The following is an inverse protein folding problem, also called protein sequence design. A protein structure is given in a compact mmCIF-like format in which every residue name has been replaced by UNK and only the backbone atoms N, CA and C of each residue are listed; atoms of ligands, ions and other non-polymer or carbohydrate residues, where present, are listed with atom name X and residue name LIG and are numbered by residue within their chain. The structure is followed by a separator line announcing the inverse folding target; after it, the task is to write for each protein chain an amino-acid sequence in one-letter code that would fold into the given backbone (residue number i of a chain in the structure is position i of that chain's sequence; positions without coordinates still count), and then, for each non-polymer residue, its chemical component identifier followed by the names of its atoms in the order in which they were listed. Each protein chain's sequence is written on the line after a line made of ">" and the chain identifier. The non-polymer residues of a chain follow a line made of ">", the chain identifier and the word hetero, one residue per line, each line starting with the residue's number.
data_IF_420198968647
#
_entry.id   IF_420198968647
#
_cell.length_a   1.000
_cell.length_b   1.000
_cell.length_c   1.000
_cell.angle_alpha   90.00
_cell.angle_beta   90.00
_cell.angle_gamma   90.00
#
_symmetry.space_group_name_H-M   'P 1'
#
loop_
_entity.id
_entity.type
_entity.pdbx_description
1 polymer ?
#
# COMPACT_ATOMS: atom_id res chain seq x y z
N UNK A 1 6.91 -1.10 11.73
CA UNK A 1 7.21 -0.72 10.48
C UNK A 1 8.01 0.59 10.03
N UNK A 2 9.10 0.85 9.64
CA UNK A 2 9.17 2.53 8.79
C UNK A 2 7.93 3.12 8.16
N UNK A 3 7.65 2.92 6.97
CA UNK A 3 6.26 3.04 6.37
C UNK A 3 5.10 3.61 7.32
N UNK A 4 4.67 2.58 8.25
CA UNK A 4 3.45 2.59 9.10
C UNK A 4 3.92 4.28 9.99
N UNK A 5 5.15 3.92 10.44
CA UNK A 5 5.50 5.44 11.45
C UNK A 5 5.73 6.60 10.73
N UNK A 6 5.99 6.77 9.25
CA UNK A 6 5.63 7.59 8.78
C UNK A 6 4.44 8.09 8.51
N UNK A 7 3.55 7.14 7.86
CA UNK A 7 1.95 7.66 7.67
C UNK A 7 1.42 8.24 8.84
N UNK A 8 1.85 7.79 9.82
CA UNK A 8 1.60 8.04 10.98
C UNK A 8 2.26 9.23 12.04
N UNK A 9 2.76 9.86 11.67
CA UNK A 9 3.83 10.96 12.27
C UNK A 9 4.08 11.87 11.29
N UNK A 10 3.64 11.94 9.82
CA UNK A 10 4.36 12.73 9.36
C UNK A 10 3.48 13.42 8.57
N UNK A 11 3.25 14.80 8.45
CA UNK A 11 2.10 15.19 7.21
C UNK A 11 2.70 15.50 5.97
N UNK A 12 1.99 15.47 4.52
CA UNK A 12 2.83 15.70 3.50
C UNK A 12 2.05 17.82 3.89
N UNK A 13 3.65 18.72 3.42
CA UNK A 13 3.71 19.79 3.36
C UNK A 13 3.01 20.54 2.04
N UNK A 14 1.98 20.72 2.22
CA UNK A 14 1.33 21.68 0.44
C UNK A 14 1.71 22.93 0.44
N UNK A 15 2.36 23.49 2.05
CA UNK A 15 3.23 24.73 1.53
C UNK A 15 4.61 24.88 0.74
N UNK A 16 5.21 23.50 0.77
CA UNK A 16 6.22 23.25 -0.29
C UNK A 16 7.40 23.83 0.46
N UNK A 17 7.46 24.20 2.30
CA UNK A 17 9.03 24.76 3.32
C UNK A 17 9.64 23.65 3.26
N UNK A 18 9.32 22.59 3.46
CA UNK A 18 9.78 21.18 4.50
C UNK A 18 10.60 20.30 3.43
N UNK A 19 11.85 20.38 3.00
CA UNK A 19 12.34 19.83 1.83
C UNK A 19 13.85 18.79 2.47
N UNK A 20 14.12 18.56 3.64
CA UNK A 20 15.21 18.03 3.60
C UNK A 20 14.62 17.16 5.01
N UNK A 21 15.48 15.94 5.33
CA UNK A 21 15.10 14.93 6.52
C UNK A 21 14.79 15.28 7.83
N UNK A 22 15.85 16.09 8.26
CA UNK A 22 15.73 16.95 9.32
C UNK A 22 14.47 17.89 9.51
N UNK A 23 14.24 18.65 8.71
CA UNK A 23 13.10 19.52 8.74
C UNK A 23 11.86 18.55 8.89
N UNK A 24 11.82 17.53 8.04
CA UNK A 24 10.85 16.70 8.11
C UNK A 24 10.33 16.47 9.17
N UNK A 25 12.16 15.24 10.06
CA UNK A 25 11.48 14.79 11.29
C UNK A 25 10.62 15.92 12.51
N UNK A 26 11.74 17.11 12.41
CA UNK A 26 11.59 18.14 13.25
C UNK A 26 10.05 18.72 13.59
N UNK A 27 9.62 19.10 11.97
CA UNK A 27 8.59 19.96 12.07
C UNK A 27 7.01 18.75 11.59
N UNK A 28 7.25 17.50 11.71
CA UNK A 28 6.19 15.98 11.66
C UNK A 28 6.11 16.85 10.09
N UNK A 29 6.33 17.61 9.07
CA UNK A 29 5.65 17.39 7.62
C UNK A 29 6.94 18.17 6.55
N UNK A 30 6.80 17.29 5.88
CA UNK A 30 7.17 17.32 4.26
C UNK A 30 6.99 17.51 2.91
N UNK A 31 7.81 17.66 2.75
CA UNK A 31 7.03 17.39 1.19
C UNK A 31 8.20 16.20 0.36
N UNK A 32 7.69 15.14 -1.00
CA UNK A 32 8.24 14.16 -1.49
C UNK A 32 9.69 13.95 -1.64
N UNK A 33 10.35 15.14 -1.52
CA UNK A 33 12.01 15.46 -1.41
C UNK A 33 12.02 14.77 0.36
N UNK A 34 10.76 15.43 1.18
CA UNK A 34 11.61 15.70 2.64
C UNK A 34 11.55 13.44 2.86
N UNK A 35 10.41 13.58 2.31
CA UNK A 35 9.28 12.03 3.01
C UNK A 35 10.98 11.07 2.08
N UNK A 36 11.43 11.21 0.89
CA UNK A 36 12.43 10.17 0.45
C UNK A 36 13.55 10.46 1.64
N UNK A 37 14.18 11.72 1.63
CA UNK A 37 15.12 11.46 2.82
C UNK A 37 14.75 11.44 4.02
N UNK A 38 13.87 11.41 4.53
CA UNK A 38 13.69 10.83 6.04
C UNK A 38 13.46 9.34 5.59
N UNK A 39 13.09 8.50 4.91
CA UNK A 39 12.77 7.15 4.76
C UNK A 39 13.68 6.92 4.63
N UNK A 40 15.20 7.57 3.40
CA UNK A 40 16.53 6.60 3.29
C UNK A 40 16.98 6.37 4.79
N UNK A 41 16.99 7.79 5.63
CA UNK A 41 18.22 7.70 6.32
C UNK A 41 17.58 6.72 7.62
N UNK A 42 15.82 6.36 7.34
CA UNK A 42 15.58 5.41 8.88
C UNK A 42 16.08 4.03 8.45
N UNK A 43 15.63 3.82 6.60
CA UNK A 43 16.17 2.31 6.17
C UNK A 43 17.54 1.93 6.20
N UNK A 44 18.44 3.09 5.83
CA UNK A 44 20.08 2.85 6.27
C UNK A 44 20.06 2.90 7.35
N UNK A 45 19.83 3.34 8.86
CA UNK A 45 19.97 2.95 10.02
C UNK A 45 19.59 1.84 9.99
N UNK A 46 18.35 1.51 9.83
CA UNK A 46 17.75 0.00 10.17
C UNK A 46 18.52 -1.12 9.47
N UNK A 47 19.80 -0.73 8.34
CA UNK A 47 20.25 -1.85 8.43
C UNK A 47 20.03 -2.20 6.51
N UNK A 48 18.89 -1.37 6.31
CA UNK A 48 18.24 -2.00 4.34
C UNK A 48 19.44 -0.94 3.36
N UNK A 49 19.45 -1.77 2.62
CA UNK A 49 19.85 -1.16 1.54
C UNK A 49 18.78 0.37 0.39
N UNK A 50 18.92 0.84 0.84
CA UNK A 50 18.23 1.92 0.34
C UNK A 50 18.89 2.82 -0.16
N UNK A 51 18.51 3.54 -1.47
CA UNK A 51 18.73 4.48 -2.27
C UNK A 51 17.68 5.81 -2.86
N UNK A 52 18.00 6.93 -3.25
CA UNK A 52 17.07 8.36 -3.28
C UNK A 52 16.98 8.13 -4.63
N UNK A 53 16.04 8.54 -5.23
CA UNK A 53 15.32 8.55 -6.86
C UNK A 53 14.41 9.74 -6.25
N UNK A 54 15.15 10.27 -7.92
CA UNK A 54 14.57 11.48 -8.23
C UNK A 54 13.77 11.66 -9.77
N UNK A 55 13.16 12.04 -10.16
CA UNK A 55 12.69 12.07 -11.40
C UNK A 55 10.96 12.81 -11.91
N UNK A 56 10.21 11.94 -12.15
CA UNK A 56 8.97 13.05 -12.51
C UNK A 56 7.71 12.04 -11.91
N UNK A 57 6.70 12.61 -11.06
CA UNK A 57 5.66 11.47 -10.73
C UNK A 57 4.06 11.86 -11.60
N UNK A 58 3.61 10.93 -12.24
CA UNK A 58 2.39 11.36 -12.88
C UNK A 58 1.34 10.83 -11.41
N UNK A 59 0.31 12.23 -11.32
CA UNK A 59 -0.53 12.43 -9.82
C UNK A 59 -1.31 11.04 -9.83
N UNK A 60 -1.93 10.47 -8.73
CA UNK A 60 -2.66 9.37 -9.29
C UNK A 60 -4.30 10.11 -9.11
N UNK A 61 -5.14 9.61 -10.28
CA UNK A 61 -6.10 10.26 -10.22
C UNK A 61 -6.14 11.89 -11.57
N UNK A 62 -5.09 11.85 -11.82
CA UNK A 62 -4.92 13.10 -12.70
C UNK A 62 -4.89 12.91 -14.00
N UNK A 63 -4.59 13.43 -14.77
CA UNK A 63 -4.20 13.43 -16.63
C UNK A 63 -3.38 13.04 -16.94
N UNK A 64 -3.12 12.51 -18.04
CA UNK A 64 -1.82 11.81 -18.68
C UNK A 64 -0.50 13.16 -18.68
N UNK A 65 -1.05 14.70 -18.60
CA UNK A 65 -0.13 15.40 -18.74
C UNK A 65 0.30 16.19 -17.76
N UNK A 66 -0.22 15.70 -16.28
CA UNK A 66 0.14 16.38 -14.73
C UNK A 66 1.28 15.61 -14.40
N UNK A 67 2.18 15.89 -14.82
CA UNK A 67 3.80 15.04 -14.60
C UNK A 67 4.12 16.21 -13.50
N UNK A 68 4.78 15.81 -12.57
CA UNK A 68 5.45 16.89 -11.75
C UNK A 68 6.49 16.35 -11.09
N UNK A 69 7.64 17.31 -10.46
CA UNK A 69 8.79 16.45 -9.80
C UNK A 69 8.43 16.11 -8.66
N UNK A 70 8.74 14.58 -8.49
CA UNK A 70 8.56 13.79 -7.41
C UNK A 70 10.21 12.93 -6.74
N UNK A 71 10.54 12.65 -5.79
CA UNK A 71 10.95 11.89 -5.22
C UNK A 71 10.77 10.95 -4.28
N UNK A 72 11.39 9.89 -4.64
CA UNK A 72 11.12 8.13 -3.86
C UNK A 72 12.16 7.75 -3.57
N UNK A 73 12.57 6.36 -3.07
CA UNK A 73 13.03 5.45 -2.80
C UNK A 73 13.10 3.93 -3.42
N UNK A 74 14.45 3.31 -3.94
CA UNK A 74 15.10 2.23 -4.10
C UNK A 74 15.15 1.36 -3.17
N UNK A 75 14.67 0.13 -2.74
CA UNK A 75 15.51 -0.42 -1.75
C UNK A 75 15.01 -1.86 -1.98
N UNK A 76 16.16 -2.57 -1.21
CA UNK A 76 17.17 -3.91 -1.86
C UNK A 76 15.82 -5.03 -0.63
N UNK A 77 15.19 -6.23 -1.33
CA UNK A 77 14.63 -6.90 -0.52
C UNK A 77 15.49 -8.05 -1.02
N UNK A 78 15.53 -9.15 0.13
CA UNK A 78 16.31 -10.50 -1.05
C UNK A 78 17.07 -9.95 -1.86
N UNK A 79 17.39 -10.54 -2.70
CA UNK A 79 18.41 -10.38 -4.43
C UNK A 79 18.18 -9.66 -4.88
N UNK A 80 16.27 -8.30 -4.62
CA UNK A 80 15.85 -7.84 -5.84
C UNK A 80 15.72 -6.18 -5.33
N UNK A 81 15.27 -5.36 -5.88
CA UNK A 81 14.92 -4.04 -6.05
C UNK A 81 13.69 -3.84 -6.49
N UNK A 82 12.95 -3.01 -5.35
CA UNK A 82 11.74 -2.32 -5.45
C UNK A 82 11.79 -0.79 -4.86
N UNK A 83 10.92 -0.20 -5.81
CA UNK A 83 10.34 1.13 -5.32
C UNK A 83 9.64 1.03 -4.34
N UNK A 84 10.27 2.41 -3.55
CA UNK A 84 8.88 2.98 -2.57
C UNK A 84 8.92 4.18 -1.91
N UNK A 85 7.33 4.74 -2.09
CA UNK A 85 6.80 6.08 -2.14
C UNK A 85 6.26 5.86 -1.09
N UNK A 86 7.01 6.71 0.07
CA UNK A 86 6.30 7.21 1.79
C UNK A 86 5.10 8.48 1.28
N UNK A 87 5.72 9.08 0.26
CA UNK A 87 4.55 10.03 -0.12
C UNK A 87 3.19 9.92 -0.26
N UNK A 88 3.10 9.09 -1.43
CA UNK A 88 1.90 8.51 -1.82
C UNK A 88 1.38 7.54 -1.25
N UNK A 89 2.21 6.58 -0.41
CA UNK A 89 1.40 5.93 0.80
C UNK A 89 0.72 6.59 1.93
N UNK A 90 1.48 7.42 2.33
CA UNK A 90 0.25 8.35 2.94
C UNK A 90 -0.22 9.16 2.93
N UNK A 91 -0.61 9.90 1.65
CA UNK A 91 -1.50 10.31 0.81
C UNK A 91 -3.13 9.29 0.69
N UNK A 92 -2.66 8.01 0.18
CA UNK A 92 -3.83 6.69 0.05
C UNK A 92 -3.62 6.28 2.06
N UNK A 93 -3.09 6.90 2.31
CA UNK A 93 -3.36 5.51 3.72
C UNK A 93 -3.45 4.32 3.69
N UNK A 94 -2.54 3.85 2.85
CA UNK A 94 -2.53 2.21 2.42
C UNK A 94 -0.84 1.96 1.55
N UNK A 95 -0.80 0.82 1.89
CA UNK A 95 0.71 0.45 1.56
C UNK A 95 0.72 -0.04 0.01
N UNK A 96 -0.10 0.87 -0.96
CA UNK A 96 0.35 0.61 -2.16
C UNK A 96 1.29 0.50 -3.34
N UNK A 97 1.90 1.51 -2.99
CA UNK A 97 3.41 1.54 -3.32
C UNK A 97 4.64 1.34 -2.32
N UNK A 98 4.29 0.46 -1.30
CA UNK A 98 5.50 -0.29 -0.78
C UNK A 98 6.47 -1.73 -1.44
N UNK A 99 7.21 -1.51 -1.48
CA UNK A 99 7.83 -2.77 -2.25
C UNK A 99 7.69 -2.95 -3.74
N UNK A 100 7.37 -1.86 -4.67
CA UNK A 100 6.18 -2.05 -6.06
C UNK A 100 7.20 -2.29 -7.28
N UNK A 101 6.97 -3.10 -8.19
CA UNK A 101 7.86 -3.55 -9.28
C UNK A 101 7.91 -2.13 -10.81
N UNK A 102 8.46 -2.75 -11.49
CA UNK A 102 8.29 -1.88 -12.47
C UNK A 102 6.74 -1.79 -13.64
N UNK A 103 6.06 -3.10 -13.50
CA UNK A 103 4.83 -3.07 -14.27
C UNK A 103 3.90 -1.80 -13.27
N UNK A 104 4.05 -1.72 -11.87
CA UNK A 104 3.54 -0.78 -11.29
C UNK A 104 3.77 0.39 -11.79
N UNK A 105 5.59 1.07 -11.78
CA UNK A 105 5.74 2.12 -11.65
C UNK A 105 5.70 2.53 -13.21
N UNK A 106 5.31 1.85 -13.73
CA UNK A 106 5.56 2.47 -15.62
C UNK A 106 4.48 3.42 -16.00
N UNK A 107 3.22 3.47 -15.04
CA UNK A 107 2.16 4.27 -15.35
C UNK A 107 2.45 5.76 -14.07
N UNK A 108 3.27 5.89 -13.59
CA UNK A 108 3.33 6.82 -12.37
C UNK A 108 5.00 7.35 -11.98
N UNK A 109 6.19 6.56 -12.30
CA UNK A 109 7.41 6.82 -11.85
C UNK A 109 8.01 6.65 -12.56
N UNK A 110 8.57 7.87 -13.35
CA UNK A 110 9.71 8.19 -14.13
C UNK A 110 10.82 8.82 -13.65
N UNK A 111 12.04 7.78 -13.26
CA UNK A 111 13.52 8.28 -12.59
C UNK A 111 13.68 9.06 -14.00
N UNK A 112 14.67 10.11 -13.42
CA UNK A 112 15.78 10.87 -14.31
C UNK A 112 16.81 10.31 -13.69
N UNK A 113 17.25 10.11 -12.07
CA UNK A 113 18.48 9.92 -11.26
C UNK A 113 18.97 8.21 -11.65
N UNK A 114 19.82 8.05 -12.06
CA UNK A 114 20.02 6.41 -12.51
C UNK A 114 20.54 5.46 -11.50
N UNK A 115 19.14 4.53 -11.97
CA UNK A 115 18.66 3.08 -11.06
C UNK A 115 20.14 2.73 -10.34
N UNK A 116 20.07 2.18 -9.18
CA UNK A 116 21.52 1.28 -8.89
C UNK A 116 21.63 -0.31 -9.55
N UNK A 117 20.68 -0.73 -9.51
CA UNK A 117 20.54 -1.97 -10.93
C UNK A 117 19.01 -2.19 -11.23
N UNK A 118 18.52 -3.09 -11.79
CA UNK A 118 17.54 -3.60 -12.56
C UNK A 118 16.46 -3.90 -11.26
N UNK A 119 15.53 -3.26 -11.29
CA UNK A 119 13.73 -3.53 -10.86
C UNK A 119 13.36 -4.29 -10.65
N UNK A 120 13.01 -5.35 -9.97
CA UNK A 120 11.79 -6.39 -10.14
C UNK A 120 10.70 -5.82 -11.53
N UNK A 121 10.14 -6.67 -12.01
CA UNK A 121 9.20 -6.26 -12.63
C UNK A 121 8.01 -6.34 -12.16
N UNK A 122 8.19 -7.42 -11.07
CA UNK A 122 6.00 -7.92 -10.25
C UNK A 122 6.97 -7.09 -8.42
N UNK A 123 5.82 -6.52 -8.56
CA UNK A 123 6.08 -6.14 -6.75
C UNK A 123 5.96 -6.97 -5.89
N UNK A 124 6.61 -6.94 -4.61
CA UNK A 124 6.95 -7.81 -3.72
C UNK A 124 5.26 -8.69 -3.10
N UNK A 125 4.33 -8.08 -2.87
CA UNK A 125 2.67 -8.47 -2.85
C UNK A 125 2.51 -9.31 -3.90
N UNK A 126 2.88 -9.23 -4.89
CA UNK A 126 2.75 -10.31 -6.41
C UNK A 126 3.41 -11.55 -5.92
N UNK A 127 4.60 -11.42 -5.56
CA UNK A 127 5.53 -12.02 -5.48
C UNK A 127 5.39 -13.30 -4.45
N UNK A 128 4.31 -12.50 -3.16
CA UNK A 128 4.34 -13.48 -1.91
C UNK A 128 2.74 -14.09 -2.13
N UNK A 129 1.86 -13.16 -2.73
CA UNK A 129 0.93 -14.08 -3.01
C UNK A 129 1.00 -15.23 -4.11
N UNK A 130 1.91 -15.07 -4.98
CA UNK A 130 2.32 -16.49 -5.96
C UNK A 130 2.82 -17.43 -4.87
N UNK A 131 3.90 -17.51 -3.62
CA UNK A 131 4.03 -18.27 -2.80
C UNK A 131 3.05 -18.84 -1.94
N UNK A 132 2.16 -17.41 -1.52
CA UNK A 132 0.31 -18.16 -0.52
C UNK A 132 -0.03 -19.52 -1.36
N UNK A 133 -0.13 -18.93 -2.98
CA UNK A 133 -1.40 -19.46 -3.79
C UNK A 133 -0.42 -20.89 -4.02
N UNK A 134 0.55 -20.94 -4.46
CA UNK A 134 1.41 -22.46 -4.95
C UNK A 134 1.75 -22.78 -4.02
N UNK A 135 2.73 -22.50 -2.78
CA UNK A 135 3.05 -23.81 -1.75
C UNK A 135 2.35 -23.23 -0.47
N UNK A 136 0.75 -22.65 -0.73
CA UNK A 136 -0.02 -22.90 0.88
C UNK A 136 1.30 -22.30 2.01
N UNK A 137 2.26 -21.10 1.28
CA UNK A 137 3.40 -20.71 2.44
C UNK A 137 2.53 -19.93 3.47
N UNK A 138 2.60 -20.27 5.13
CA UNK A 138 1.71 -19.68 6.03
C UNK A 138 2.60 -18.20 6.51
N UNK A 139 4.37 -18.64 6.47
CA UNK A 139 5.08 -17.41 6.38
C UNK A 139 5.04 -15.82 5.63
N UNK A 140 4.55 -16.49 4.07
CA UNK A 140 4.54 -15.02 3.48
C UNK A 140 2.94 -14.84 3.22
N UNK A 141 1.83 -15.62 3.75
CA UNK A 141 0.74 -15.06 4.18
C UNK A 141 0.84 -14.00 5.47
N UNK A 142 1.31 -14.07 6.70
CA UNK A 142 1.71 -13.51 7.26
C UNK A 142 2.49 -12.07 7.29
N UNK A 143 3.38 -12.51 6.60
CA UNK A 143 4.33 -10.94 5.79
C UNK A 143 3.43 -10.14 5.00
N UNK A 144 2.44 -10.86 4.12
CA UNK A 144 1.81 -9.73 3.06
C UNK A 144 1.07 -9.36 3.86
N UNK A 145 0.27 -9.85 5.25
CA UNK A 145 -0.88 -9.47 6.04
C UNK A 145 -0.32 -8.37 6.99
N UNK A 146 0.74 -8.29 7.40
CA UNK A 146 1.71 -7.01 8.03
C UNK A 146 1.82 -6.00 7.22
N UNK A 147 2.39 -6.20 5.62
CA UNK A 147 2.34 -5.53 4.86
C UNK A 147 1.69 -4.47 3.70
N UNK A 148 -0.06 -5.44 3.43
CA UNK A 148 -0.55 -4.76 2.61
C UNK A 148 -2.34 -5.10 3.22
N UNK A 149 -2.04 -5.36 4.42
CA UNK A 149 -3.69 -6.12 4.80
C UNK A 149 -3.96 -7.74 4.40
N UNK A 150 -5.03 -7.64 5.01
CA UNK A 150 -5.47 -9.05 4.95
C UNK A 150 -5.92 -10.05 3.86
N UNK A 151 -4.98 -10.96 2.88
CA UNK A 151 -5.71 -11.43 1.87
C UNK A 151 -6.73 -11.98 1.91
N UNK A 152 -7.96 -11.77 1.03
CA UNK A 152 -8.64 -12.38 0.74
C UNK A 152 -8.80 -13.39 -0.40
N UNK A 153 -9.45 -14.85 -0.44
CA UNK A 153 -9.46 -15.72 -1.60
C UNK A 153 -10.76 -16.59 -1.47
N UNK A 154 -11.44 -16.17 -0.20
CA UNK A 154 -12.36 -17.31 -0.68
C UNK A 154 -13.78 -16.29 0.15
N UNK A 155 -15.08 -16.68 -0.18
CA UNK A 155 -16.05 -15.90 0.29
C UNK A 155 -15.97 -15.84 1.98
N UNK A 156 -15.78 -17.26 2.43
CA UNK A 156 -15.69 -17.53 3.75
C UNK A 156 -15.24 -16.64 4.97
N UNK A 157 -13.54 -16.77 4.25
CA UNK A 157 -12.80 -15.49 4.43
C UNK A 157 -13.04 -14.01 4.69
N UNK A 158 -14.04 -13.86 3.60
CA UNK A 158 -14.25 -12.34 3.27
C UNK A 158 -15.24 -12.30 4.65
N UNK A 159 -16.12 -13.10 4.38
CA UNK A 159 -17.32 -13.02 5.46
C UNK A 159 -16.31 -13.04 7.27
N UNK A 160 -16.04 -14.17 7.24
CA UNK A 160 -15.16 -13.79 9.04
C UNK A 160 -14.38 -12.85 8.90
N UNK A 161 -13.65 -12.23 7.99
CA UNK A 161 -12.74 -11.01 8.27
C UNK A 161 -13.67 -9.89 8.89
N UNK A 162 -14.60 -9.61 7.73
CA UNK A 162 -15.02 -8.49 8.18
C UNK A 162 -16.51 -8.85 10.00
N UNK A 163 -16.62 -9.95 9.72
CA UNK A 163 -17.19 -9.97 11.19
C UNK A 163 -16.35 -9.71 12.29
N UNK A 164 -15.00 -10.17 12.15
CA UNK A 164 -14.03 -9.66 12.96
C UNK A 164 -14.12 -8.58 13.01
N UNK A 165 -13.80 -7.89 12.15
CA UNK A 165 -13.69 -5.93 12.28
C UNK A 165 -14.93 -5.49 12.76
N UNK A 166 -15.93 -5.82 12.45
CA UNK A 166 -17.47 -5.35 12.74
C UNK A 166 -17.02 -5.54 14.25
N UNK A 167 -17.10 -6.71 14.97
CA UNK A 167 -17.19 -6.45 16.37
C UNK A 167 -16.02 -6.06 17.15
N UNK A 168 -14.63 -5.51 16.54
CA UNK A 168 -13.84 -5.20 17.39
C UNK A 168 -13.61 -3.86 16.93
N UNK A 169 -14.61 -3.25 16.44
CA UNK A 169 -14.96 -1.55 15.95
C UNK A 169 -13.70 -1.11 15.53
N UNK A 170 -13.38 -2.01 14.26
CA UNK A 170 -12.30 -1.77 13.35
C UNK A 170 -12.40 -1.26 12.08
N UNK A 171 -11.61 -0.59 11.07
CA UNK A 171 -11.81 -0.74 9.65
C UNK A 171 -11.52 -1.80 9.11
N UNK A 172 -11.91 -2.34 8.19
CA UNK A 172 -11.48 -3.43 7.45
C UNK A 172 -10.48 -2.90 6.50
N UNK A 173 -8.78 -3.77 6.49
CA UNK A 173 -8.44 -3.38 5.63
C UNK A 173 -7.49 -4.89 4.64
N UNK A 174 -8.69 -5.19 4.12
CA UNK A 174 -8.27 -6.69 3.37
C UNK A 174 -7.76 -5.94 1.59
N UNK A 175 -6.77 -7.27 1.18
CA UNK A 175 -6.34 -7.29 -0.26
C UNK A 175 -7.48 -8.42 -1.02
N UNK A 176 -7.78 -8.15 -2.10
CA UNK A 176 -8.37 -8.76 -2.73
C UNK A 176 -8.71 -8.87 -4.46
N UNK A 177 -9.45 -9.89 -5.00
CA UNK A 177 -9.35 -9.02 -6.77
C UNK A 177 -10.68 -8.73 -6.84
N UNK A 178 -10.54 -7.44 -7.72
CA UNK A 178 -11.76 -6.56 -8.43
C UNK A 178 -12.90 -7.11 -7.88
N UNK A 179 -13.12 -7.87 -9.12
CA UNK A 179 -14.50 -8.50 -9.36
C UNK A 179 -15.25 -9.62 -8.41
N UNK A 180 -14.15 -10.23 -7.53
CA UNK A 180 -14.86 -10.74 -6.76
C UNK A 180 -15.02 -10.61 -5.15
N UNK A 181 -14.09 -9.43 -4.97
CA UNK A 181 -14.74 -8.41 -3.87
C UNK A 181 -16.18 -7.41 -3.91
N UNK A 182 -16.09 -6.73 -5.28
CA UNK A 182 -17.30 -6.24 -5.68
C UNK A 182 -18.20 -6.73 -5.51
N UNK A 183 -18.61 -8.11 -6.48
CA UNK A 183 -19.93 -8.49 -6.61
C UNK A 183 -19.83 -9.65 -5.47
N UNK A 184 -19.19 -9.38 -4.31
CA UNK A 184 -19.88 -10.52 -2.78
C UNK A 184 -19.89 -9.48 -1.54
N UNK A 185 -19.34 -7.99 -1.78
CA UNK A 185 -19.12 -7.18 -0.33
C UNK A 185 -20.42 -7.02 0.29
N UNK A 186 -21.21 -6.55 -0.50
CA UNK A 186 -22.45 -6.31 0.05
C UNK A 186 -23.10 -7.27 1.13
N UNK A 187 -23.21 -8.52 0.04
CA UNK A 187 -23.48 -10.17 0.49
C UNK A 187 -23.08 -10.62 1.80
N UNK A 188 -21.34 -10.42 1.67
CA UNK A 188 -20.62 -11.00 2.95
C UNK A 188 -20.96 -9.87 3.93
N UNK A 189 -21.12 -8.53 3.98
CA UNK A 189 -21.69 -7.68 4.82
C UNK A 189 -22.42 -7.83 5.76
N UNK A 190 -23.93 -8.24 5.05
CA UNK A 190 -25.21 -8.67 5.94
C UNK A 190 -24.66 -10.07 6.20
N UNK A 191 -23.97 -11.05 5.66
CA UNK A 191 -23.76 -12.65 6.44
C UNK A 191 -23.12 -12.26 8.25
N UNK A 192 -21.71 -10.80 7.89
CA UNK A 192 -21.51 -10.50 8.79
C UNK A 192 -21.85 -10.05 9.95
N UNK A 193 -23.02 -9.12 9.72
CA UNK A 193 -23.70 -8.67 10.40
C UNK A 193 -24.97 -10.10 11.27
N UNK A 194 -25.36 -10.70 10.74
CA UNK A 194 -25.72 -11.64 11.03
C UNK A 194 -24.94 -12.42 12.59
N UNK A 195 -23.75 -12.90 11.92
CA UNK A 195 -22.84 -13.43 13.02
C UNK A 195 -22.61 -12.38 14.55
N UNK A 196 -22.63 -11.37 13.83
CA UNK A 196 -22.66 -10.59 14.58
C UNK A 196 -23.10 -9.93 15.66
N UNK A 197 -24.63 -10.63 15.70
CA UNK A 197 -25.95 -10.22 15.89
C UNK A 197 -26.50 -8.75 16.36
N UNK A 198 -25.89 -7.73 14.85
CA UNK A 198 -25.82 -5.95 14.62
C UNK A 198 -27.26 -6.52 13.47
N UNK A 199 -28.46 -5.49 13.48
CA UNK A 199 -29.59 -5.24 12.98
C UNK A 199 -28.85 -4.58 11.32
N UNK A 200 -28.09 -3.51 11.89
CA UNK A 200 -27.92 -2.93 10.15
C UNK A 200 -26.65 -1.72 10.70
N UNK A 201 -25.64 -2.08 9.76
CA UNK A 201 -24.38 -0.77 10.21
C UNK A 201 -24.83 0.35 8.19
N UNK A 202 -24.36 1.44 8.66
CA UNK A 202 -24.03 2.07 6.97
C UNK A 202 -22.56 2.14 7.25
N UNK A 203 -22.19 1.45 5.89
CA UNK A 203 -20.76 1.38 5.28
C UNK A 203 -20.44 2.08 3.98
N UNK A 204 -18.85 2.33 4.00
CA UNK A 204 -18.69 3.64 2.70
C UNK A 204 -17.01 2.13 2.51
N UNK A 205 -16.61 2.64 1.36
CA UNK A 205 -15.43 1.40 1.05
C UNK A 205 -15.08 2.53 -0.26
N UNK A 206 -12.92 2.73 -0.13
CA UNK A 206 -12.06 3.00 -1.13
C UNK A 206 -11.83 1.43 -1.69
N UNK A 207 -10.77 1.69 -3.23
CA UNK A 207 -10.22 0.58 -2.74
C UNK A 207 -8.84 1.43 -3.66
N UNK A 208 -7.76 0.91 -4.06
CA UNK A 208 -6.57 1.00 -4.51
C UNK A 208 -5.99 0.13 -4.98
N UNK A 209 -5.22 0.08 -6.36
CA UNK A 209 -4.69 -1.05 -6.81
C UNK A 209 -3.29 -1.21 -6.54
N UNK A 210 -3.15 -2.60 -5.88
CA UNK A 210 -1.71 -3.37 -5.49
C UNK A 210 -0.82 -3.54 -6.46
N UNK A 211 -1.66 -4.90 -7.28
CA UNK A 211 -0.57 -5.20 -8.23
C UNK A 211 -1.64 -6.82 -9.34
N UNK A 212 -1.21 -7.19 -10.18
CA UNK A 212 -1.91 -7.67 -11.21
C UNK A 212 -1.24 -9.19 -11.22
N UNK A 213 -2.17 -10.84 -10.99
CA UNK A 213 -1.92 -11.73 -10.69
C UNK A 213 -1.04 -12.16 -12.22
N UNK A 214 -0.10 -13.32 -12.33
CA UNK A 214 0.24 -14.48 -13.34
C UNK A 214 -1.29 -14.68 -13.95
N UNK A 215 -2.37 -15.22 -13.27
CA UNK A 215 -3.40 -15.33 -14.61
C UNK A 215 -4.16 -13.82 -14.57
N UNK A 216 -3.52 -12.97 -14.72
CA UNK A 216 -4.23 -11.40 -15.22
C UNK A 216 -5.42 -10.84 -14.22
N UNK A 217 -5.65 -11.23 -13.04
CA UNK A 217 -6.61 -10.95 -12.25
C UNK A 217 -5.78 -9.40 -11.43
N UNK A 218 -6.86 -8.30 -11.26
CA UNK A 218 -6.23 -7.41 -10.40
C UNK A 218 -6.52 -7.51 -9.25
N UNK A 219 -5.71 -7.27 -8.09
CA UNK A 219 -5.60 -7.04 -7.03
C UNK A 219 -5.70 -5.90 -6.10
N UNK A 220 -6.25 -5.42 -5.40
CA UNK A 220 -6.59 -3.97 -4.68
C UNK A 220 -6.41 -3.96 -2.88
N UNK A 221 -5.98 -3.07 -2.28
CA UNK A 221 -6.43 -2.81 -1.11
C UNK A 221 -7.91 -2.12 -0.91
N UNK A 222 -8.30 -3.20 -0.12
CA UNK A 222 -10.00 -2.44 0.25
C UNK A 222 -9.78 -2.03 1.22
N UNK A 223 -10.14 -0.43 1.64
CA UNK A 223 -10.51 -0.08 3.18
C UNK A 223 -12.76 -0.22 3.28
N UNK A 224 -12.75 -0.47 3.95
CA UNK A 224 -13.96 -0.85 4.46
C UNK A 224 -14.45 0.30 5.74
N UNK A 225 -15.17 1.06 5.69
CA UNK A 225 -15.37 1.87 6.85
C UNK A 225 -16.54 1.95 7.45
N UNK A 226 -17.01 1.19 8.93
CA UNK A 226 -18.26 1.02 9.34
C UNK A 226 -18.43 2.51 10.20
N UNK A 227 -19.95 3.03 9.90
CA UNK A 227 -20.60 3.89 10.98
C UNK A 227 -21.65 3.50 11.62
N UNK A 228 -21.35 3.20 13.05
CA UNK A 228 -22.23 2.81 13.90
C UNK A 228 -23.42 4.18 14.20
N UNK A 229 -24.51 3.65 14.35
CA UNK A 229 -25.54 4.65 14.50
C UNK A 229 -25.83 4.40 16.11
#
# INVERSE_FOLDING_TARGET
>A
MINEWMKLNIEYDSSYTYKSAYATLKNRRGVCQGYALLFYRLAKAAGLQAYLVSGQGKVPGKDATALQSHAWNVVKIGSELFYVDTTWNDSMGVNAYLFFGTNQAKYSHYPETKLPGTISAKSYAEKLYEEIVRYNSSSARETFSLLYGYLVLKYDELVNYIYYMIKNGKEVLLVGEGDFIASNLSRAVNDALIYANINSVNYTYSYNYLFTSSDKKDFYIWRISFKRK
#
